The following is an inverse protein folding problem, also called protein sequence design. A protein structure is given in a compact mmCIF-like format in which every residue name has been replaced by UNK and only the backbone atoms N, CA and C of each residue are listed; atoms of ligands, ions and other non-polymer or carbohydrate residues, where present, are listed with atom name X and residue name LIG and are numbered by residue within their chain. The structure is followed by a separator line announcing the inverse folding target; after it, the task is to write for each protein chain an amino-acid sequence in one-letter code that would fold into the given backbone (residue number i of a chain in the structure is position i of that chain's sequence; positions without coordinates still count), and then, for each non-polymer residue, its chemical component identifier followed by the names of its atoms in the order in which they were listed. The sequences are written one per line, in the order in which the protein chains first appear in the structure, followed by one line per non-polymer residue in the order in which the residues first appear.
data_IF_137875816259
#
_entry.id   IF_137875816259
#
_cell.length_a   1.000
_cell.length_b   1.000
_cell.length_c   1.000
_cell.angle_alpha   90.00
_cell.angle_beta   90.00
_cell.angle_gamma   90.00
#
_symmetry.space_group_name_H-M   'P 1'
#
loop_
_entity.id
_entity.type
_entity.pdbx_description
1 polymer ?
#
# COMPACT_ATOMS: atom_id res chain seq x y z
N UNK A 1 35.48 7.11 9.26
CA UNK A 1 34.31 5.77 9.41
C UNK A 1 33.62 6.32 10.98
N UNK A 2 32.56 7.02 10.18
CA UNK A 2 31.58 7.49 11.44
C UNK A 2 29.92 6.58 10.92
N UNK A 3 30.00 5.79 11.57
CA UNK A 3 28.29 4.88 11.50
C UNK A 3 27.48 5.98 11.91
N UNK A 4 26.63 6.27 11.15
CA UNK A 4 25.33 6.66 11.19
C UNK A 4 24.44 6.23 11.34
N UNK A 5 23.69 5.84 12.88
CA UNK A 5 23.14 4.94 13.52
C UNK A 5 21.54 5.59 13.26
N UNK A 6 21.36 4.90 12.38
CA UNK A 6 19.73 4.95 12.43
C UNK A 6 19.33 4.46 13.61
N UNK A 7 18.52 5.60 14.55
CA UNK A 7 17.75 5.61 15.44
C UNK A 7 16.70 4.87 14.93
N UNK A 8 16.46 4.12 14.90
CA UNK A 8 14.75 3.29 15.49
C UNK A 8 13.99 4.11 16.93
N UNK A 9 13.71 5.12 15.67
CA UNK A 9 12.70 5.66 17.26
C UNK A 9 11.32 4.97 17.35
N UNK A 10 11.56 4.25 18.25
CA UNK A 10 10.40 3.56 18.81
C UNK A 10 9.83 4.05 19.52
N UNK A 11 9.49 5.49 19.90
CA UNK A 11 8.35 6.35 20.33
C UNK A 11 6.77 5.24 19.86
N UNK A 12 6.53 4.54 20.77
CA UNK A 12 4.95 4.51 21.19
C UNK A 12 4.55 6.05 20.47
N UNK A 13 4.06 6.57 19.84
CA UNK A 13 3.33 7.81 19.96
C UNK A 13 1.43 7.13 20.27
N UNK A 14 1.33 7.61 21.43
CA UNK A 14 0.06 7.06 21.93
C UNK A 14 -0.83 7.87 20.81
N UNK A 15 -1.83 7.15 20.09
CA UNK A 15 -2.61 7.30 19.34
C UNK A 15 -3.91 8.55 20.45
N UNK A 16 -3.54 8.50 21.82
CA UNK A 16 -4.53 9.20 22.27
C UNK A 16 -3.96 10.27 22.19
N UNK A 17 -2.68 10.36 22.36
CA UNK A 17 -1.86 11.85 22.39
C UNK A 17 -1.71 12.53 21.54
N UNK A 18 -1.97 11.85 20.14
CA UNK A 18 -2.02 12.72 18.76
C UNK A 18 -3.86 13.09 18.92
N UNK A 19 -4.63 12.25 18.86
CA UNK A 19 -6.45 12.39 19.23
C UNK A 19 -6.97 13.23 19.68
N UNK A 20 -5.98 13.77 21.15
CA UNK A 20 -5.76 15.20 22.09
C UNK A 20 -5.51 16.30 21.46
N UNK A 21 -4.90 15.94 20.53
CA UNK A 21 -4.66 16.94 18.94
C UNK A 21 -5.93 17.01 18.20
N UNK A 22 -6.49 16.42 17.83
CA UNK A 22 -7.73 16.17 17.09
C UNK A 22 -9.08 16.84 17.85
N UNK A 23 -8.98 17.11 19.21
CA UNK A 23 -10.20 17.50 20.00
C UNK A 23 -9.48 18.74 20.49
N UNK A 24 -10.28 19.67 20.55
CA UNK A 24 -9.71 20.95 20.73
C UNK A 24 -8.38 21.19 22.63
N UNK A 25 -7.80 21.48 21.89
CA UNK A 25 -6.78 21.84 22.97
C UNK A 25 -6.72 23.53 22.83
N UNK A 26 -7.13 24.02 23.54
CA UNK A 26 -6.46 25.52 23.58
C UNK A 26 -5.22 25.37 23.58
N UNK A 27 -4.89 26.04 22.81
CA UNK A 27 -3.01 26.88 22.20
C UNK A 27 -3.07 27.57 22.72
N UNK A 28 -1.95 27.46 23.84
CA UNK A 28 -1.63 28.62 24.28
C UNK A 28 -0.78 29.73 23.17
N UNK A 29 -0.87 30.54 23.32
CA UNK A 29 -0.58 31.67 22.04
C UNK A 29 0.72 32.21 22.89
N UNK A 30 2.18 31.36 22.57
CA UNK A 30 3.19 31.86 22.94
C UNK A 30 4.46 30.82 21.36
N UNK A 31 4.75 31.53 20.34
CA UNK A 31 6.00 31.93 19.72
C UNK A 31 6.20 30.85 18.71
N UNK A 32 6.56 31.10 17.96
CA UNK A 32 7.42 31.19 16.33
C UNK A 32 7.23 30.01 15.60
N UNK A 33 5.80 29.16 15.70
CA UNK A 33 5.65 28.12 14.74
C UNK A 33 4.19 27.93 14.59
N UNK A 34 4.01 29.26 14.22
CA UNK A 34 2.05 28.90 13.69
C UNK A 34 2.43 28.11 11.95
N UNK A 35 3.34 27.96 11.43
CA UNK A 35 2.95 27.54 9.82
C UNK A 35 3.06 25.86 9.98
N UNK A 36 3.20 24.98 11.31
CA UNK A 36 3.50 23.85 11.65
C UNK A 36 2.03 23.69 12.06
N UNK A 37 1.30 24.56 13.25
CA UNK A 37 0.11 24.20 13.35
C UNK A 37 -0.74 24.06 12.38
N UNK A 38 -0.36 25.10 11.60
CA UNK A 38 -1.76 25.19 10.51
C UNK A 38 -2.12 24.20 9.85
N UNK A 39 -0.52 24.14 9.29
CA UNK A 39 -0.67 22.56 8.53
C UNK A 39 -1.32 21.38 9.36
N UNK A 40 -0.90 21.25 10.49
CA UNK A 40 -1.88 19.88 11.23
C UNK A 40 -3.35 20.55 11.23
N UNK A 41 -3.53 21.28 11.76
CA UNK A 41 -4.92 22.07 11.42
C UNK A 41 -5.76 21.32 10.08
N UNK A 42 -5.24 21.76 8.58
CA UNK A 42 -5.06 21.34 7.13
C UNK A 42 -5.78 20.32 7.09
N UNK A 43 -4.18 18.88 7.82
CA UNK A 43 -4.49 17.51 7.44
C UNK A 43 -5.82 17.04 8.42
N UNK A 44 -6.43 17.61 10.04
CA UNK A 44 -7.22 17.36 10.36
C UNK A 44 -8.64 17.59 9.34
N UNK A 45 -8.79 18.98 9.09
CA UNK A 45 -9.66 19.07 8.15
C UNK A 45 -10.29 18.41 6.81
N UNK A 46 -8.88 17.85 6.37
CA UNK A 46 -8.99 17.02 5.01
C UNK A 46 -9.66 15.39 5.43
N UNK A 47 -9.03 15.27 6.82
CA UNK A 47 -9.86 13.61 7.35
C UNK A 47 -11.50 14.47 7.61
N UNK A 48 -11.26 15.38 8.28
CA UNK A 48 -13.21 15.36 8.40
C UNK A 48 -13.94 15.91 7.11
N UNK A 49 -13.15 16.44 6.11
CA UNK A 49 -13.95 16.42 4.89
C UNK A 49 -14.24 15.44 4.22
N UNK A 50 -13.19 14.23 4.07
CA UNK A 50 -13.17 12.73 3.68
C UNK A 50 -14.29 11.91 4.56
N UNK A 51 -14.35 12.07 5.36
CA UNK A 51 -15.52 11.68 5.55
C UNK A 51 -17.10 12.05 5.72
N UNK A 52 -17.31 13.82 6.08
CA UNK A 52 -18.61 14.48 5.51
C UNK A 52 -18.56 13.71 3.65
N UNK A 53 -17.49 13.58 3.28
CA UNK A 53 -18.24 13.17 1.80
C UNK A 53 -18.75 12.00 1.72
N UNK A 54 -18.66 10.64 2.61
CA UNK A 54 -19.26 9.39 2.80
C UNK A 54 -20.67 9.90 3.38
N UNK A 55 -20.57 11.06 4.30
CA UNK A 55 -21.79 11.18 4.93
C UNK A 55 -23.15 12.05 4.10
N UNK A 56 -22.47 12.43 3.28
CA UNK A 56 -23.32 13.19 1.97
C UNK A 56 -24.16 12.27 1.30
N UNK A 57 -23.18 10.94 0.91
CA UNK A 57 -23.72 10.12 -0.27
C UNK A 57 -23.87 8.74 0.75
N UNK A 58 -24.05 8.80 1.68
CA UNK A 58 -24.48 7.61 2.78
C UNK A 58 -25.42 6.67 2.01
N UNK A 59 -26.26 6.69 1.19
CA UNK A 59 -27.22 5.73 0.47
C UNK A 59 -26.03 4.95 -0.01
N UNK A 60 -25.38 5.20 -0.96
CA UNK A 60 -23.84 4.94 -2.11
C UNK A 60 -23.41 3.65 -1.20
N UNK A 61 -22.81 3.94 0.69
CA UNK A 61 -22.15 3.25 1.52
C UNK A 61 -22.83 2.96 2.37
N UNK A 62 -24.07 2.33 2.21
CA UNK A 62 -24.74 1.60 2.73
C UNK A 62 -25.81 0.71 2.24
N UNK A 63 -26.05 -0.49 3.64
CA UNK A 63 -25.89 -1.82 3.03
C UNK A 63 -27.19 -2.22 2.57
N UNK A 64 -28.21 -1.10 3.16
CA UNK A 64 -29.73 -1.28 2.35
C UNK A 64 -30.31 0.55 2.53
N UNK A 65 -31.64 0.35 1.66
CA UNK A 65 -31.84 1.48 1.67
C UNK A 65 -32.48 2.30 3.12
N UNK A 66 -32.60 3.56 3.33
CA UNK A 66 -32.80 4.06 4.30
C UNK A 66 -31.90 3.88 5.65
N UNK A 67 -30.53 3.76 5.70
CA UNK A 67 -29.43 3.47 6.51
C UNK A 67 -29.57 4.81 6.78
N UNK A 68 -28.94 5.15 7.94
CA UNK A 68 -28.91 6.18 8.74
C UNK A 68 -29.80 7.56 8.54
N UNK A 69 -30.82 7.00 8.54
CA UNK A 69 -31.96 8.77 8.72
C UNK A 69 -32.05 8.90 9.95
N UNK A 70 -32.43 8.20 10.74
CA UNK A 70 -33.22 8.50 12.01
C UNK A 70 -31.62 9.53 12.71
N UNK A 71 -32.06 10.49 13.43
CA UNK A 71 -31.15 11.20 14.29
C UNK A 71 -31.12 10.23 15.42
N UNK A 72 -30.14 9.57 15.95
CA UNK A 72 -29.54 8.26 16.79
C UNK A 72 -28.36 8.71 17.66
N UNK A 73 -28.51 8.49 18.82
CA UNK A 73 -27.38 8.85 19.33
C UNK A 73 -25.82 8.39 18.82
N UNK A 74 -25.63 7.38 17.91
CA UNK A 74 -24.87 7.28 17.10
C UNK A 74 -24.91 7.74 16.06
N UNK A 75 -24.77 8.72 15.16
CA UNK A 75 -24.62 9.47 14.08
C UNK A 75 -23.73 8.88 12.66
N UNK A 76 -23.79 8.84 11.68
CA UNK A 76 -22.98 8.44 11.07
C UNK A 76 -21.36 8.62 11.00
N UNK A 77 -21.05 10.00 10.85
CA UNK A 77 -19.67 10.39 11.25
C UNK A 77 -19.05 10.29 12.58
N UNK A 78 -20.07 10.02 13.54
CA UNK A 78 -19.78 9.60 14.86
C UNK A 78 -18.93 8.22 14.99
N UNK A 79 -20.03 7.48 14.08
CA UNK A 79 -19.23 6.21 13.90
C UNK A 79 -18.52 5.64 13.23
N UNK A 80 -17.88 6.50 12.04
CA UNK A 80 -17.04 6.55 11.17
C UNK A 80 -15.48 7.02 12.03
N UNK A 81 -15.50 7.81 13.03
CA UNK A 81 -14.75 8.39 13.89
C UNK A 81 -14.36 7.31 15.14
N UNK A 82 -15.21 6.71 15.19
CA UNK A 82 -15.27 5.35 16.57
C UNK A 82 -14.51 4.48 15.73
N UNK A 83 -14.66 4.11 14.70
CA UNK A 83 -13.65 2.98 14.17
C UNK A 83 -12.40 3.40 13.63
N UNK A 84 -12.47 4.74 13.16
CA UNK A 84 -11.05 4.83 12.97
C UNK A 84 -10.06 5.09 14.16
N UNK A 85 -10.40 5.48 15.59
CA UNK A 85 -10.04 5.48 17.43
C UNK A 85 -9.89 3.86 17.18
N UNK A 86 -10.34 3.27 17.14
CA UNK A 86 -9.73 1.68 17.60
C UNK A 86 -8.58 1.45 17.58
N UNK A 87 -8.14 1.46 19.33
CA UNK A 87 -7.25 0.76 19.72
C UNK A 87 -7.16 -0.71 19.76
N UNK A 88 -5.70 -1.02 20.43
CA UNK A 88 -5.95 -2.71 20.87
C UNK A 88 -6.57 -3.25 22.23
N UNK A 89 -8.38 -2.90 22.08
CA UNK A 89 -8.57 -3.02 23.33
C UNK A 89 -10.10 -3.44 22.57
N UNK A 90 -10.94 -4.21 23.19
CA UNK A 90 -12.39 -4.53 23.69
C UNK A 90 -13.13 -3.62 22.60
N UNK A 91 -14.05 -3.31 22.07
CA UNK A 91 -14.92 -2.07 21.27
C UNK A 91 -15.91 -1.71 22.00
N UNK A 92 -15.88 -2.60 23.71
CA UNK A 92 -16.48 -1.49 24.70
C UNK A 92 -15.55 -0.78 25.09
N UNK A 93 -14.38 -1.08 25.40
CA UNK A 93 -13.20 -0.47 26.13
C UNK A 93 -12.91 0.88 25.14
N UNK A 94 -12.78 0.61 24.13
CA UNK A 94 -12.41 1.61 22.99
C UNK A 94 -14.04 2.77 23.26
N UNK A 95 -15.17 2.28 23.05
CA UNK A 95 -16.21 3.70 22.91
C UNK A 95 -16.16 4.03 24.04
N UNK A 96 -16.04 3.51 25.50
CA UNK A 96 -15.79 4.53 26.71
C UNK A 96 -14.64 5.64 26.84
N UNK A 97 -13.91 4.74 25.76
CA UNK A 97 -12.12 6.19 26.00
C UNK A 97 -12.64 6.72 25.15
N UNK A 98 -13.57 6.68 23.39
CA UNK A 98 -13.69 7.58 22.62
C UNK A 98 -15.03 8.71 23.15
N UNK A 99 -15.59 8.31 23.96
CA UNK A 99 -16.75 8.50 24.67
C UNK A 99 -16.68 9.38 26.03
N UNK A 100 -15.14 9.50 26.28
CA UNK A 100 -14.88 9.97 27.71
C UNK A 100 -15.72 9.69 28.86
N UNK A 101 -16.11 7.86 28.93
CA UNK A 101 -17.00 7.58 29.88
C UNK A 101 -18.26 8.29 30.00
N UNK A 102 -19.09 8.89 29.13
CA UNK A 102 -20.12 9.51 28.99
C UNK A 102 -21.45 8.53 29.60
N UNK A 103 -22.56 8.97 30.02
CA UNK A 103 -23.40 8.28 29.94
C UNK A 103 -24.82 7.89 28.78
N UNK A 104 -23.89 8.76 27.54
CA UNK A 104 -24.39 8.99 26.24
C UNK A 104 -23.68 7.78 25.33
N UNK A 105 -22.29 6.93 26.35
CA UNK A 105 -21.70 5.54 25.51
C UNK A 105 -22.27 4.99 24.65
N UNK A 106 -22.53 4.87 23.94
CA UNK A 106 -23.12 3.39 23.12
C UNK A 106 -22.45 2.09 23.24
N UNK A 107 -23.62 1.20 23.65
CA UNK A 107 -23.19 -0.45 23.82
C UNK A 107 -23.02 -1.10 22.53
N UNK A 108 -21.79 -1.84 23.03
CA UNK A 108 -21.14 -2.64 22.11
C UNK A 108 -22.02 -3.31 21.09
N UNK A 109 -23.03 -3.72 21.14
CA UNK A 109 -24.31 -4.15 20.59
C UNK A 109 -25.21 -3.53 19.53
N UNK A 110 -25.00 -2.15 20.06
CA UNK A 110 -25.45 -0.88 19.40
C UNK A 110 -24.63 -0.44 18.46
N UNK A 111 -23.30 -0.40 18.98
CA UNK A 111 -22.17 -0.09 17.90
C UNK A 111 -22.41 -1.15 16.34
N UNK A 112 -21.95 -2.40 16.91
CA UNK A 112 -21.77 -3.37 16.01
C UNK A 112 -22.94 -3.66 15.01
N UNK A 113 -24.19 -3.58 15.69
CA UNK A 113 -25.85 -3.09 14.68
C UNK A 113 -25.75 -1.82 13.30
N UNK A 114 -24.97 -0.79 14.19
CA UNK A 114 -24.77 0.47 13.60
C UNK A 114 -23.37 0.23 12.04
N UNK A 115 -22.73 -0.31 12.82
CA UNK A 115 -21.25 -0.70 11.72
C UNK A 115 -21.55 -1.52 11.10
N UNK A 116 -22.45 -2.78 10.89
CA UNK A 116 -22.69 -3.66 9.77
C UNK A 116 -24.16 -2.75 8.79
N UNK A 117 -24.24 -2.35 8.50
CA UNK A 117 -24.89 -1.17 7.75
C UNK A 117 -23.76 -0.16 7.03
N UNK A 118 -22.64 0.03 7.42
CA UNK A 118 -22.10 0.69 6.33
C UNK A 118 -20.71 -0.36 5.53
N UNK A 119 -21.09 -0.26 4.27
CA UNK A 119 -19.99 -0.61 3.27
C UNK A 119 -18.98 -0.38 3.21
N UNK A 120 -17.37 -1.45 3.51
CA UNK A 120 -15.83 -1.22 3.16
C UNK A 120 -15.81 -0.42 2.32
N UNK A 121 -16.49 0.10 1.18
CA UNK A 121 -15.78 0.86 0.45
C UNK A 121 -16.05 2.74 0.57
N UNK A 122 -16.89 2.50 1.72
CA UNK A 122 -16.89 4.07 2.79
C UNK A 122 -15.47 4.60 3.18
N UNK A 123 -14.75 3.35 3.88
CA UNK A 123 -13.38 4.08 4.03
C UNK A 123 -12.27 3.50 3.29
N UNK A 124 -12.50 2.81 1.95
CA UNK A 124 -12.03 2.90 1.39
C UNK A 124 -11.96 4.28 0.25
N UNK A 125 -13.40 5.35 0.04
CA UNK A 125 -13.29 6.44 -0.43
C UNK A 125 -12.82 7.54 0.76
N UNK A 126 -12.57 7.43 2.11
CA UNK A 126 -12.23 7.91 3.17
C UNK A 126 -10.69 7.89 2.88
N UNK A 127 -10.00 6.93 2.24
CA UNK A 127 -8.20 6.83 2.02
C UNK A 127 -8.23 7.55 1.25
N UNK A 128 -8.83 7.13 -0.39
CA UNK A 128 -8.48 8.13 -1.04
C UNK A 128 -8.34 9.57 -1.24
N UNK A 129 -9.54 9.95 -0.48
CA UNK A 129 -9.63 11.60 -0.60
C UNK A 129 -9.28 12.00 0.62
N UNK A 130 -8.68 11.66 1.54
CA UNK A 130 -7.84 12.00 2.13
C UNK A 130 -6.03 11.88 1.57
N UNK A 131 -5.87 10.79 0.82
CA UNK A 131 -4.61 11.06 0.45
C UNK A 131 -4.43 11.76 -0.59
N UNK A 132 -5.37 12.03 -1.56
CA UNK A 132 -5.28 13.11 -2.99
C UNK A 132 -5.63 14.74 -2.00
N UNK A 133 -6.36 15.11 -0.71
CA UNK A 133 -6.38 15.95 0.26
C UNK A 133 -5.00 16.73 0.61
N UNK A 134 -4.18 15.59 0.96
CA UNK A 134 -2.96 15.88 2.12
C UNK A 134 -1.90 15.59 1.09
N UNK A 135 -2.35 15.14 -0.57
CA UNK A 135 -0.54 15.58 -1.73
C UNK A 135 0.11 15.74 -1.49
N UNK A 136 -0.18 17.37 -1.42
CA UNK A 136 0.91 18.70 -1.36
C UNK A 136 1.42 18.79 0.15
N UNK A 137 1.51 17.58 0.79
CA UNK A 137 2.08 17.86 2.30
C UNK A 137 3.07 16.64 1.86
N UNK A 138 3.19 15.88 0.97
CA UNK A 138 4.11 14.82 0.68
C UNK A 138 5.15 14.92 -0.06
N UNK A 139 6.18 16.24 0.10
CA UNK A 139 6.74 16.45 -0.81
C UNK A 139 8.49 15.98 -1.03
N UNK A 140 8.60 14.89 -0.06
CA UNK A 140 10.14 14.76 -0.01
C UNK A 140 10.24 13.55 -1.27
N UNK A 141 11.74 13.53 -1.86
CA UNK A 141 11.43 13.01 -3.23
C UNK A 141 13.50 12.38 -3.14
N UNK A 142 13.41 11.29 -3.63
CA UNK A 142 15.09 10.58 -4.15
C UNK A 142 14.94 11.25 -5.34
N UNK A 143 16.41 12.32 -5.39
CA UNK A 143 16.48 13.02 -6.41
C UNK A 143 15.48 13.54 -7.50
N UNK A 144 14.86 13.82 -7.31
CA UNK A 144 13.86 14.09 -7.89
C UNK A 144 12.49 13.33 -8.08
N UNK A 145 12.77 12.04 -7.87
CA UNK A 145 11.87 11.25 -8.03
C UNK A 145 10.91 11.02 -7.03
N UNK A 146 9.79 10.46 -7.32
CA UNK A 146 8.98 9.72 -6.13
C UNK A 146 9.00 8.42 -5.75
N UNK A 147 9.68 7.97 -4.87
CA UNK A 147 10.04 6.36 -4.77
C UNK A 147 8.47 5.22 -3.81
N UNK A 148 8.26 4.48 -4.48
CA UNK A 148 7.03 3.87 -4.35
C UNK A 148 7.43 2.51 -3.98
N UNK A 149 7.74 1.62 -3.06
CA UNK A 149 7.22 0.33 -2.92
C UNK A 149 6.27 -0.40 -3.04
N UNK A 150 6.02 -1.65 -3.69
CA UNK A 150 5.01 -2.58 -3.42
C UNK A 150 4.98 -3.73 -3.25
N UNK A 151 4.35 -4.22 -2.15
CA UNK A 151 3.99 -5.66 -1.35
C UNK A 151 3.16 -6.24 -1.13
N UNK A 152 2.40 -7.31 -0.76
CA UNK A 152 1.66 -7.65 -0.09
C UNK A 152 1.65 -8.44 1.30
N UNK A 153 0.61 -8.30 1.96
CA UNK A 153 0.53 -9.13 3.47
C UNK A 153 -0.99 -9.40 3.64
N UNK A 154 -0.51 -10.71 4.09
CA UNK A 154 -2.17 -11.41 4.89
C UNK A 154 -2.17 -11.02 5.85
N UNK A 155 -3.63 -11.02 5.96
CA UNK A 155 -4.26 -10.74 7.19
C UNK A 155 -4.71 -12.04 7.80
N UNK A 156 -4.78 -12.73 8.41
CA UNK A 156 -5.43 -14.03 9.53
C UNK A 156 -6.69 -13.17 10.22
N UNK A 157 -8.03 -13.47 9.39
CA UNK A 157 -9.52 -13.12 9.87
C UNK A 157 -9.85 -14.73 10.34
N UNK A 158 -11.39 -14.27 11.00
CA UNK A 158 -12.11 -15.68 11.69
C UNK A 158 -12.26 -16.58 11.18
N UNK A 159 -12.24 -17.88 11.25
CA UNK A 159 -12.23 -19.05 10.94
C UNK A 159 -14.15 -19.20 10.54
N UNK A 160 -14.49 -19.01 8.89
CA UNK A 160 -15.47 -19.62 8.61
C UNK A 160 -15.35 -20.08 7.13
N UNK A 161 -15.53 -21.12 7.44
CA UNK A 161 -15.77 -22.16 6.03
C UNK A 161 -16.36 -22.00 4.78
N UNK A 162 -17.44 -20.85 5.10
CA UNK A 162 -18.38 -20.31 4.31
C UNK A 162 -18.45 -19.52 3.19
N UNK A 163 -17.26 -18.65 3.79
CA UNK A 163 -16.74 -17.91 3.12
C UNK A 163 -15.50 -18.14 1.87
N UNK A 164 -16.03 -18.20 0.71
CA UNK A 164 -15.33 -19.23 -0.34
C UNK A 164 -14.72 -18.17 -1.03
N UNK A 165 -14.55 -16.88 -0.54
CA UNK A 165 -13.84 -15.74 -1.47
C UNK A 165 -12.41 -15.84 -0.43
N UNK A 166 -12.31 -15.86 1.34
CA UNK A 166 -11.27 -15.94 2.03
C UNK A 166 -11.04 -17.50 2.25
N UNK A 167 -11.60 -18.46 2.30
CA UNK A 167 -10.95 -19.36 2.91
C UNK A 167 -10.47 -20.50 2.20
N UNK A 168 -9.43 -21.00 3.06
CA UNK A 168 -8.52 -21.77 2.17
C UNK A 168 -8.11 -22.78 3.19
N UNK A 169 -8.15 -24.48 2.33
CA UNK A 169 -8.23 -25.48 2.63
C UNK A 169 -7.31 -26.39 2.26
N UNK A 170 -6.28 -26.90 3.26
CA UNK A 170 -5.24 -27.60 2.51
C UNK A 170 -5.59 -29.31 2.92
N UNK A 171 -5.38 -30.46 2.03
CA UNK A 171 -5.64 -31.83 2.29
C UNK A 171 -4.39 -31.77 3.88
N UNK A 172 -5.44 -32.55 4.77
CA UNK A 172 -4.74 -33.25 5.67
C UNK A 172 -4.76 -32.00 6.90
N UNK A 173 -4.87 -30.89 7.00
CA UNK A 173 -4.82 -29.67 7.94
C UNK A 173 -6.01 -29.02 7.93
N UNK A 174 -6.24 -28.41 9.08
CA UNK A 174 -7.09 -27.38 9.57
C UNK A 174 -7.43 -26.09 8.55
N UNK A 175 -8.37 -26.09 8.39
CA UNK A 175 -8.45 -24.73 7.00
C UNK A 175 -8.59 -23.32 7.71
N UNK A 176 -8.38 -22.31 7.05
CA UNK A 176 -8.29 -20.77 7.54
C UNK A 176 -8.43 -19.95 7.14
N UNK A 177 -8.91 -18.52 7.44
CA UNK A 177 -9.50 -17.55 6.28
C UNK A 177 -8.57 -16.35 6.27
N UNK A 178 -8.02 -15.77 5.14
CA UNK A 178 -7.24 -15.00 5.28
C UNK A 178 -7.77 -14.10 4.22
N UNK A 179 -7.49 -12.72 4.77
CA UNK A 179 -7.63 -11.45 3.90
C UNK A 179 -5.77 -11.54 3.10
N UNK A 180 -5.52 -10.89 1.90
CA UNK A 180 -4.15 -10.20 1.07
C UNK A 180 -4.73 -8.74 1.15
N UNK A 181 -3.91 -8.09 1.63
CA UNK A 181 -3.89 -6.82 1.27
C UNK A 181 -2.30 -6.23 0.72
N UNK A 182 -2.37 -5.63 -0.44
CA UNK A 182 -1.40 -5.31 -1.59
C UNK A 182 -1.67 -3.85 -2.19
N UNK A 183 -0.41 -2.99 -1.01
CA UNK A 183 -0.30 -2.03 -0.94
C UNK A 183 0.54 -1.27 -1.84
N UNK A 184 0.89 0.04 -2.54
CA UNK A 184 1.74 0.97 -2.66
C UNK A 184 2.53 1.60 -1.19
N UNK A 185 3.88 2.17 -1.16
CA UNK A 185 3.94 2.54 0.05
C UNK A 185 5.22 3.83 -0.43
N UNK A 186 4.84 4.94 -0.19
CA UNK A 186 5.78 5.76 -0.41
C UNK A 186 6.73 5.96 0.63
N UNK A 187 8.36 5.57 -0.02
CA UNK A 187 9.60 5.65 0.78
C UNK A 187 9.92 6.45 1.63
N UNK A 188 9.41 7.79 0.91
CA UNK A 188 10.50 8.73 1.69
C UNK A 188 9.25 9.75 2.75
N UNK A 189 8.14 9.65 2.35
CA UNK A 189 7.04 10.54 2.88
C UNK A 189 6.09 9.44 3.79
N UNK A 190 6.55 7.77 3.52
CA UNK A 190 6.42 7.21 4.66
C UNK A 190 4.89 7.01 4.67
N UNK A 191 4.08 7.20 3.60
CA UNK A 191 2.59 6.78 3.83
C UNK A 191 2.39 5.74 2.40
N UNK A 192 0.91 4.81 2.80
CA UNK A 192 0.50 4.35 1.91
C UNK A 192 -0.22 5.53 0.73
N UNK A 193 0.00 4.87 -0.43
CA UNK A 193 -0.88 5.76 -1.81
C UNK A 193 -1.61 5.16 -2.10
N UNK A 194 -1.73 3.80 -2.12
CA UNK A 194 -3.13 2.55 -2.61
C UNK A 194 -2.94 1.72 -2.12
N UNK A 195 -4.11 1.09 -2.00
CA UNK A 195 -4.52 -0.28 -1.29
C UNK A 195 -5.55 -1.23 -2.45
N UNK A 196 -5.55 -2.75 -2.31
CA UNK A 196 -6.02 -3.29 -2.81
C UNK A 196 -6.36 -4.91 -1.23
N UNK A 197 -7.67 -4.90 -1.36
CA UNK A 197 -8.00 -5.79 -0.09
C UNK A 197 -9.13 -6.88 -0.61
N UNK A 198 -8.14 -8.03 -1.07
CA UNK A 198 -9.14 -9.32 -1.83
C UNK A 198 -9.00 -10.18 -0.84
N UNK A 199 -9.54 -11.68 -1.27
CA UNK A 199 -9.55 -12.33 -0.86
C UNK A 199 -8.26 -14.02 -1.17
N UNK A 200 -7.32 -13.95 -0.64
CA UNK A 200 -6.31 -14.82 -0.59
C UNK A 200 -6.67 -15.83 -1.37
N UNK A 201 -7.57 -16.29 -2.21
CA UNK A 201 -8.06 -17.48 -3.14
C UNK A 201 -8.24 -16.62 -4.31
N UNK A 202 -8.83 -15.74 -4.44
CA UNK A 202 -8.78 -14.91 -5.38
C UNK A 202 -7.62 -13.82 -6.18
N UNK A 203 -6.30 -13.87 -5.01
CA UNK A 203 -5.75 -12.93 -5.06
C UNK A 203 -4.42 -13.00 -6.75
N UNK A 204 -4.06 -11.93 -7.21
CA UNK A 204 -3.04 -12.39 -8.24
C UNK A 204 -2.54 -11.04 -7.49
N UNK A 205 -1.53 -11.25 -6.79
CA UNK A 205 -0.04 -9.63 -6.71
C UNK A 205 0.13 -8.84 -8.27
N UNK A 206 0.35 -9.75 -8.68
CA UNK A 206 0.80 -8.78 -10.27
C UNK A 206 0.22 -8.58 -10.62
N UNK A 207 -1.34 -9.15 -10.82
CA UNK A 207 -2.83 -8.25 -11.37
C UNK A 207 -3.16 -7.39 -10.54
N UNK A 208 -2.99 -6.93 -9.08
CA UNK A 208 -3.76 -5.99 -8.43
C UNK A 208 -2.63 -5.02 -8.22
N UNK A 209 -1.32 -4.73 -8.79
CA UNK A 209 0.01 -4.49 -8.78
C UNK A 209 -0.29 -3.45 -10.17
N UNK A 210 -1.07 -3.74 -11.29
CA UNK A 210 -1.11 -3.95 -12.63
C UNK A 210 -1.96 -2.62 -12.61
N UNK A 211 -3.29 -3.00 -11.58
CA UNK A 211 -4.62 -2.52 -11.52
C UNK A 211 -4.43 -1.21 -10.99
N UNK A 212 -3.46 -0.94 -9.55
CA UNK A 212 -2.29 0.03 -8.93
C UNK A 212 -2.30 1.08 -10.23
N UNK A 213 -1.16 0.87 -10.79
CA UNK A 213 -0.59 0.97 -11.87
C UNK A 213 -1.43 1.82 -13.24
N UNK A 214 -2.27 1.36 -13.39
CA UNK A 214 -3.47 1.68 -14.54
C UNK A 214 -3.75 2.86 -14.17
N UNK A 215 -4.43 2.88 -12.60
CA UNK A 215 -4.98 3.74 -12.05
C UNK A 215 -4.57 5.25 -11.40
N UNK A 216 -3.00 5.02 -11.12
CA UNK A 216 -2.24 5.98 -10.83
C UNK A 216 -2.24 6.95 -11.67
N UNK A 217 -2.26 8.26 -10.94
CA UNK A 217 -1.97 9.62 -11.52
C UNK A 217 -0.39 9.85 -11.78
N UNK A 218 0.28 9.85 -12.70
CA UNK A 218 1.59 10.30 -12.46
C UNK A 218 1.83 11.50 -12.97
N UNK A 219 2.18 12.18 -11.77
CA UNK A 219 1.82 13.69 -11.93
C UNK A 219 3.62 14.31 -11.89
N UNK A 220 4.46 13.10 -11.76
CA UNK A 220 5.58 13.38 -11.40
C UNK A 220 6.21 12.12 -11.81
N UNK A 221 8.07 12.14 -11.82
CA UNK A 221 8.93 10.90 -12.05
C UNK A 221 8.72 10.10 -10.95
N UNK A 222 8.06 8.86 -11.13
CA UNK A 222 8.02 7.63 -10.06
C UNK A 222 8.68 6.24 -10.23
N UNK A 223 9.23 6.26 -9.33
CA UNK A 223 10.69 4.79 -8.98
C UNK A 223 9.45 3.51 -8.20
N UNK A 224 9.19 2.64 -9.05
CA UNK A 224 8.23 1.47 -8.11
C UNK A 224 9.54 0.77 -7.57
N UNK A 225 9.87 0.15 -6.70
CA UNK A 225 10.70 -0.88 -6.20
C UNK A 225 9.73 -2.01 -5.71
N UNK A 226 10.31 -3.27 -5.97
CA UNK A 226 9.48 -4.29 -6.43
C UNK A 226 10.17 -5.81 -6.13
N UNK A 227 9.77 -6.86 -4.96
CA UNK A 227 10.11 -8.20 -4.84
C UNK A 227 10.52 -8.92 -6.25
N UNK A 228 10.89 -10.28 -5.73
CA UNK A 228 10.68 -11.06 -6.63
C UNK A 228 9.72 -11.57 -7.15
N UNK A 229 8.26 -11.45 -6.34
CA UNK A 229 7.69 -12.55 -6.56
C UNK A 229 6.83 -11.48 -7.65
N UNK A 230 7.12 -10.05 -8.28
CA UNK A 230 6.46 -9.85 -9.44
C UNK A 230 7.79 -9.39 -10.56
N UNK A 231 8.61 -10.25 -10.37
CA UNK A 231 9.13 -10.72 -11.96
C UNK A 231 8.17 -11.54 -13.07
N UNK A 232 8.26 -10.56 -14.11
CA UNK A 232 7.40 -11.22 -15.18
C UNK A 232 7.47 -10.06 -16.47
N UNK A 233 7.28 -10.38 -17.58
CA UNK A 233 7.35 -9.61 -18.49
C UNK A 233 5.72 -8.55 -18.96
N UNK A 234 4.75 -9.50 -18.61
CA UNK A 234 3.69 -8.60 -18.09
C UNK A 234 3.99 -7.60 -17.14
N UNK A 235 4.49 -7.69 -16.05
CA UNK A 235 4.57 -6.32 -14.95
C UNK A 235 5.49 -5.60 -15.62
N UNK A 236 6.75 -5.57 -15.93
CA UNK A 236 7.84 -4.83 -16.60
C UNK A 236 6.76 -4.07 -18.14
N UNK A 237 6.06 -4.78 -19.00
CA UNK A 237 5.26 -4.13 -20.05
C UNK A 237 4.41 -3.07 -19.71
N UNK A 238 3.47 -3.40 -18.87
CA UNK A 238 2.34 -2.65 -17.99
C UNK A 238 3.08 -1.38 -17.32
N UNK A 239 3.95 -1.97 -16.57
CA UNK A 239 4.71 -0.27 -16.12
C UNK A 239 5.47 0.74 -16.70
N UNK A 240 6.09 0.03 -18.45
CA UNK A 240 6.58 0.80 -19.27
C UNK A 240 5.92 1.47 -19.46
N UNK A 241 4.42 1.09 -20.06
CA UNK A 241 3.13 1.65 -20.90
C UNK A 241 2.47 2.32 -19.82
N UNK A 242 2.46 2.60 -19.00
CA UNK A 242 1.93 3.43 -18.02
C UNK A 242 3.25 4.58 -17.42
N UNK A 243 4.10 4.67 -18.03
CA UNK A 243 5.33 5.51 -17.50
C UNK A 243 6.11 5.29 -16.16
N UNK A 244 5.82 4.50 -15.71
CA UNK A 244 6.82 4.06 -14.40
C UNK A 244 8.38 3.97 -14.47
N UNK A 245 9.13 4.45 -13.84
CA UNK A 245 10.53 3.52 -13.72
C UNK A 245 10.60 2.74 -12.96
N UNK A 246 11.31 1.72 -13.27
CA UNK A 246 11.12 0.43 -11.66
C UNK A 246 12.11 -0.02 -11.59
N UNK A 247 12.49 -0.70 -10.28
CA UNK A 247 13.44 -1.63 -10.01
C UNK A 247 13.06 -2.52 -8.89
N UNK A 248 12.64 -4.05 -9.97
CA UNK A 248 12.08 -5.85 -9.52
C UNK A 248 13.30 -6.34 -9.56
N UNK A 249 13.33 -7.34 -8.40
CA UNK A 249 14.43 -8.37 -8.20
C UNK A 249 13.80 -9.36 -8.74
N UNK A 250 15.27 -10.20 -9.56
CA UNK A 250 15.20 -10.79 -10.55
C UNK A 250 15.49 -12.27 -9.84
N UNK A 251 14.67 -13.62 -10.27
CA UNK A 251 15.72 -14.85 -9.83
C UNK A 251 16.91 -14.53 -10.43
N UNK A 252 17.73 -15.34 -9.93
CA UNK A 252 19.47 -15.58 -10.06
C UNK A 252 19.23 -16.41 -11.68
N UNK A 253 20.52 -15.72 -12.40
CA UNK A 253 20.63 -16.82 -13.90
C UNK A 253 20.72 -18.13 -14.09
N UNK A 254 20.47 -19.30 -12.81
CA UNK A 254 20.73 -20.70 -12.43
C UNK A 254 19.31 -20.99 -12.44
N UNK A 255 18.67 -19.90 -12.28
CA UNK A 255 16.33 -20.42 -12.24
C UNK A 255 16.31 -19.86 -13.72
N UNK A 256 14.56 -20.40 -13.63
CA UNK A 256 13.78 -20.09 -14.73
C UNK A 256 12.90 -18.91 -15.26
N UNK A 257 13.74 -17.80 -14.93
CA UNK A 257 13.45 -16.35 -14.54
C UNK A 257 13.89 -15.77 -15.88
N UNK A 258 13.64 -14.30 -15.82
CA UNK A 258 14.45 -13.48 -17.12
C UNK A 258 15.65 -13.42 -16.91
N UNK A 259 16.14 -13.52 -16.21
CA UNK A 259 17.50 -13.69 -16.10
C UNK A 259 18.48 -14.84 -16.72
N UNK A 260 17.61 -15.80 -17.00
CA UNK A 260 18.25 -16.76 -17.24
C UNK A 260 18.95 -17.17 -18.55
N UNK A 261 18.34 -16.44 -19.29
CA UNK A 261 19.36 -16.52 -21.14
C UNK A 261 20.64 -15.64 -20.63
N UNK A 262 21.12 -15.22 -19.63
CA UNK A 262 22.37 -13.99 -19.56
C UNK A 262 23.11 -15.01 -18.29
N UNK A 263 23.19 -16.34 -18.32
CA UNK A 263 24.28 -17.29 -17.52
C UNK A 263 25.74 -17.10 -18.30
N UNK A 264 25.57 -16.97 -19.34
CA UNK A 264 27.04 -16.53 -20.10
C UNK A 264 27.67 -15.55 -19.93
N UNK A 265 27.25 -14.07 -19.27
CA UNK A 265 27.75 -12.49 -19.55
C UNK A 265 28.55 -12.67 -18.08
N UNK A 266 28.70 -13.77 -17.23
CA UNK A 266 29.68 -13.92 -16.23
C UNK A 266 28.76 -13.20 -14.87
N UNK A 267 29.96 -13.02 -14.12
CA UNK A 267 29.35 -12.97 -12.29
C UNK A 267 28.44 -11.52 -12.37
N UNK A 268 29.16 -10.71 -12.81
CA UNK A 268 28.22 -9.55 -12.68
C UNK A 268 28.09 -9.24 -13.82
N UNK A 269 27.30 -8.46 -14.16
CA UNK A 269 27.14 -7.62 -15.54
C UNK A 269 25.41 -6.61 -15.26
N UNK A 270 25.54 -5.78 -16.48
CA UNK A 270 24.70 -4.86 -16.56
C UNK A 270 24.22 -4.84 -18.33
N UNK A 271 23.33 -5.69 -18.74
CA UNK A 271 22.73 -5.86 -19.94
C UNK A 271 21.81 -5.47 -20.67
N UNK A 272 21.40 -5.64 -21.55
CA UNK A 272 20.09 -4.65 -22.33
C UNK A 272 19.03 -5.64 -22.60
N UNK A 273 18.04 -5.53 -22.19
CA UNK A 273 17.02 -6.56 -22.59
C UNK A 273 15.94 -5.53 -23.41
N UNK A 274 16.40 -6.26 -24.55
CA UNK A 274 15.26 -5.09 -25.95
C UNK A 274 14.55 -6.49 -26.82
N UNK A 275 13.30 -6.06 -26.29
CA UNK A 275 12.40 -7.29 -27.40
C UNK A 275 11.14 -6.72 -27.62
N UNK A 276 10.47 -6.91 -28.43
CA UNK A 276 8.91 -6.97 -29.32
C UNK A 276 8.28 -8.27 -28.44
N UNK A 277 7.61 -8.04 -27.50
CA UNK A 277 6.41 -8.87 -26.89
C UNK A 277 5.42 -8.85 -28.21
N UNK A 278 4.91 -9.98 -28.74
CA UNK A 278 3.76 -10.43 -29.09
C UNK A 278 3.11 -11.54 -28.86
N UNK A 279 1.36 -12.05 -28.98
CA UNK A 279 1.24 -13.35 -28.94
C UNK A 279 2.03 -14.66 -29.93
N UNK A 280 1.92 -14.36 -31.52
CA UNK A 280 2.36 -14.64 -32.18
C UNK A 280 3.39 -14.49 -33.17
N UNK A 281 4.65 -15.26 -33.84
CA UNK A 281 5.43 -14.56 -34.37
C UNK A 281 5.36 -14.95 -35.86
N UNK A 282 5.43 -14.25 -36.34
CA UNK A 282 5.25 -14.43 -38.09
C UNK A 282 5.79 -15.42 -38.30
N UNK A 283 5.26 -16.13 -39.36
CA UNK A 283 6.11 -17.55 -39.88
C UNK A 283 7.76 -17.15 -41.21
N UNK A 284 7.57 -16.02 -41.22
CA UNK A 284 8.79 -15.47 -41.79
C UNK A 284 9.13 -14.37 -41.42
N UNK A 285 9.35 -14.11 -40.19
CA UNK A 285 10.27 -12.90 -39.56
C UNK A 285 11.72 -13.22 -39.72
N UNK A 286 11.89 -11.75 -40.16
CA UNK A 286 13.70 -12.15 -40.21
C UNK A 286 14.24 -12.00 -39.11
N UNK A 287 14.27 -11.40 -38.11
CA UNK A 287 14.67 -10.92 -37.01
C UNK A 287 14.09 -11.92 -36.32
N UNK A 288 13.87 -13.44 -35.70
CA UNK A 288 13.15 -14.03 -34.92
C UNK A 288 14.00 -13.86 -33.63
N UNK A 289 14.61 -13.14 -33.17
CA UNK A 289 15.77 -13.12 -32.34
C UNK A 289 15.07 -11.96 -31.36
N UNK A 290 14.51 -10.55 -32.23
CA UNK A 290 14.12 -9.47 -31.50
C UNK A 290 12.75 -9.66 -31.10
N UNK A 291 12.36 -10.98 -31.38
CA UNK A 291 10.81 -11.13 -30.60
C UNK A 291 10.85 -12.05 -29.30
N UNK A 292 9.86 -11.60 -28.30
CA UNK A 292 9.46 -13.00 -27.49
C UNK A 292 7.71 -12.78 -27.47
N UNK A 293 7.83 -14.14 -27.99
CA UNK A 293 6.13 -14.47 -27.74
C UNK A 293 5.76 -15.33 -26.50
N UNK A 294 4.46 -14.15 -26.12
CA UNK A 294 3.73 -14.41 -24.73
C UNK A 294 3.22 -15.83 -25.22
N UNK A 295 2.80 -16.66 -23.97
CA UNK A 295 1.82 -17.49 -23.74
C UNK A 295 0.41 -17.23 -23.93
N UNK A 296 -0.76 -17.45 -24.70
CA UNK A 296 -2.11 -17.31 -24.89
C UNK A 296 -2.84 -17.17 -23.35
N UNK A 297 -2.49 -17.36 -22.60
CA UNK A 297 -3.05 -17.62 -21.32
C UNK A 297 -1.91 -16.20 -20.31
N UNK A 298 -1.11 -15.94 -21.13
CA UNK A 298 -0.61 -14.70 -20.41
C UNK A 298 -1.11 -13.66 -20.09
N UNK A 299 -1.58 -12.97 -19.14
CA UNK A 299 -2.37 -11.47 -18.91
C UNK A 299 -1.58 -10.27 -19.50
N UNK A 300 -1.95 -9.97 -21.17
CA UNK A 300 -1.96 -8.70 -21.67
C UNK A 300 -3.23 -8.36 -22.23
N UNK A 301 -4.01 -7.43 -20.63
CA UNK A 301 -5.33 -6.87 -21.65
C UNK A 301 -4.56 -5.66 -22.91
N UNK A 302 -3.98 -5.42 -22.99
CA UNK A 302 -3.33 -4.45 -24.06
C UNK A 302 -2.88 -5.22 -25.71
N UNK A 303 -2.38 -6.44 -25.74
CA UNK A 303 -2.02 -7.08 -26.77
C UNK A 303 -3.42 -8.60 -26.79
N UNK A 304 -4.63 -7.88 -26.99
CA UNK A 304 -5.41 -8.76 -27.64
C UNK A 304 -5.66 -9.54 -28.70
N UNK A 305 -5.05 -8.99 -30.01
CA UNK A 305 -5.02 -9.11 -31.86
C UNK A 305 -3.88 -10.03 -32.26
N UNK A 306 -3.78 -10.74 -33.09
CA UNK A 306 -2.72 -11.20 -33.22
C UNK A 306 -1.68 -10.63 -34.03
N UNK A 307 -2.01 -9.26 -34.37
CA UNK A 307 -0.67 -8.21 -34.74
C UNK A 307 0.00 -7.64 -34.05
N UNK A 308 -0.83 -7.43 -32.62
CA UNK A 308 -0.17 -6.39 -31.37
C UNK A 308 1.43 -6.77 -30.92
N UNK A 309 1.85 -5.60 -31.14
CA UNK A 309 3.24 -5.43 -30.61
C UNK A 309 3.51 -4.27 -29.50
N UNK A 310 4.61 -5.20 -28.59
CA UNK A 310 4.64 -4.05 -27.70
C UNK A 310 6.03 -4.08 -27.37
N UNK A 311 6.72 -3.16 -27.80
CA UNK A 311 8.50 -2.99 -27.14
C UNK A 311 8.84 -2.86 -25.58
N UNK A 312 9.43 -3.93 -25.18
CA UNK A 312 9.90 -3.64 -23.84
C UNK A 312 11.42 -3.33 -23.72
N UNK A 313 11.41 -2.88 -23.43
CA UNK A 313 13.28 -2.19 -23.14
C UNK A 313 13.76 -2.02 -22.08
N UNK A 314 14.51 -2.47 -20.93
CA UNK A 314 14.81 -2.30 -19.71
C UNK A 314 17.03 -3.16 -19.88
N UNK A 315 16.84 -3.08 -18.61
CA UNK A 315 18.44 -3.32 -18.53
C UNK A 315 18.07 -4.83 -17.38
N UNK A 316 19.14 -5.79 -17.15
CA UNK A 316 19.29 -6.55 -15.95
C UNK A 316 20.65 -6.20 -15.68
N UNK A 317 20.65 -6.35 -14.07
CA UNK A 317 21.73 -5.89 -13.86
C UNK A 317 22.03 -6.99 -12.41
N UNK A 318 23.01 -7.70 -12.55
CA UNK A 318 23.57 -8.73 -11.91
C UNK A 318 24.66 -8.26 -11.15
N UNK A 319 25.11 -8.46 -9.83
CA UNK A 319 26.16 -7.81 -8.72
C UNK A 319 25.99 -8.33 -6.96
N UNK A 320 27.38 -8.32 -7.20
CA UNK A 320 27.94 -9.18 -6.03
C UNK A 320 26.87 -8.22 -4.27
N UNK A 321 26.15 -9.37 -3.44
CA UNK A 321 26.60 -8.55 -2.43
C UNK A 321 27.36 -8.92 -1.14
N UNK A 322 27.28 -8.36 -0.03
CA UNK A 322 28.75 -7.56 0.71
C UNK A 322 29.18 -9.62 1.64
N UNK A 323 27.83 -10.31 1.15
CA UNK A 323 27.55 -11.72 1.79
C UNK A 323 28.07 -13.01 0.83
N UNK A 324 28.93 -12.44 0.08
CA UNK A 324 29.08 -13.18 -1.65
C UNK A 324 28.14 -13.84 -2.54
N UNK A 325 26.67 -13.53 -1.74
CA UNK A 325 25.96 -14.13 -3.11
C UNK A 325 25.59 -13.11 -4.42
N UNK A 326 24.66 -13.57 -5.03
CA UNK A 326 24.82 -12.57 -6.13
C UNK A 326 23.11 -11.84 -6.07
N UNK A 327 23.04 -10.87 -6.32
CA UNK A 327 21.47 -10.16 -7.02
C UNK A 327 21.21 -9.65 -8.03
N UNK A 328 20.11 -10.12 -8.74
CA UNK A 328 19.84 -9.86 -9.99
C UNK A 328 18.75 -8.86 -9.71
N UNK A 329 18.53 -7.68 -11.21
CA UNK A 329 17.63 -6.59 -10.85
C UNK A 329 17.43 -6.01 -11.88
N UNK A 330 15.96 -5.91 -12.42
CA UNK A 330 15.37 -5.20 -13.79
C UNK A 330 14.97 -4.15 -13.76
N UNK A 331 15.33 -3.27 -14.49
CA UNK A 331 15.52 -1.53 -14.46
C UNK A 331 15.72 -1.00 -15.69
N UNK A 332 14.51 -0.21 -16.22
CA UNK A 332 14.60 1.13 -17.22
C UNK A 332 15.14 1.90 -16.60
N UNK A 333 15.80 2.77 -15.14
CA UNK A 333 16.30 3.49 -15.14
C UNK A 333 17.76 3.70 -16.09
N UNK A 334 17.91 5.00 -16.56
CA UNK A 334 19.09 5.30 -17.13
C UNK A 334 20.87 4.23 -16.67
N UNK A 335 21.64 3.84 -17.45
CA UNK A 335 23.10 3.71 -16.98
C UNK A 335 23.79 4.16 -16.28
N UNK A 336 23.59 6.03 -16.74
CA UNK A 336 24.80 6.72 -16.40
C UNK A 336 23.92 7.42 -15.19
N UNK A 337 22.70 7.69 -14.72
CA UNK A 337 22.65 8.14 -13.13
C UNK A 337 21.95 7.16 -12.32
N UNK A 338 21.86 5.73 -12.96
CA UNK A 338 22.28 5.18 -11.76
C UNK A 338 22.74 3.89 -11.90
N UNK A 339 24.27 3.74 -11.80
CA UNK A 339 24.97 2.65 -11.75
C UNK A 339 24.83 1.51 -10.72
N UNK A 340 25.31 0.58 -10.92
CA UNK A 340 24.72 -0.71 -10.06
C UNK A 340 25.34 -0.60 -8.55
N UNK A 341 25.93 -0.18 -8.37
CA UNK A 341 26.05 0.32 -6.53
C UNK A 341 24.75 1.20 -6.44
N UNK A 342 24.37 2.23 -6.83
CA UNK A 342 22.95 3.11 -6.53
C UNK A 342 22.05 2.20 -6.42
N UNK A 343 21.79 1.54 -7.52
CA UNK A 343 20.71 0.73 -8.04
C UNK A 343 20.73 -0.77 -6.56
N UNK A 344 21.66 -1.25 -6.03
CA UNK A 344 21.71 -1.86 -4.76
C UNK A 344 21.63 -1.25 -3.27
N UNK A 345 21.92 0.01 -3.51
CA UNK A 345 21.73 0.83 -2.46
C UNK A 345 20.18 1.40 -2.37
N UNK A 346 19.84 1.61 -3.76
CA UNK A 346 18.19 2.36 -4.00
C UNK A 346 17.41 0.64 -3.78
N UNK A 347 17.91 -0.25 -4.06
CA UNK A 347 16.58 -1.53 -3.95
C UNK A 347 16.57 -1.60 -2.45
N UNK A 348 17.31 -1.78 -1.21
CA UNK A 348 17.58 -2.08 -0.16
C UNK A 348 16.14 -0.67 0.87
N UNK A 349 16.45 0.02 0.58
CA UNK A 349 15.07 0.92 0.09
C UNK A 349 13.88 0.61 0.61
N UNK A 350 13.53 -0.50 -0.16
CA UNK A 350 12.26 -1.47 -0.30
C UNK A 350 11.89 -2.11 1.00
N UNK A 351 13.02 -2.20 2.04
CA UNK A 351 12.55 -2.94 3.42
C UNK A 351 11.58 -2.00 3.75
N UNK A 352 11.69 -0.45 3.93
CA UNK A 352 10.48 0.05 4.28
C UNK A 352 9.50 -0.21 4.35
N UNK A 353 8.69 -0.70 3.75
CA UNK A 353 7.30 -1.44 3.67
C UNK A 353 6.89 -2.57 4.19
N UNK A 354 8.06 -3.15 4.66
CA UNK A 354 8.18 -4.67 5.29
C UNK A 354 8.02 -3.82 6.86
N UNK A 355 9.25 -2.77 7.18
CA UNK A 355 8.66 -2.63 8.01
C UNK A 355 7.69 -2.00 9.02
N UNK A 356 6.47 -1.00 7.48
CA UNK A 356 5.81 -0.61 7.88
C UNK A 356 4.32 -1.41 7.77
N UNK A 357 4.89 -2.62 7.82
CA UNK A 357 3.40 -3.53 7.78
C UNK A 357 3.42 -4.34 8.99
N UNK A 358 4.78 -3.93 9.93
CA UNK A 358 5.10 -4.78 10.88
C UNK A 358 4.72 -3.70 12.02
N UNK A 359 4.94 -2.24 11.98
CA UNK A 359 4.20 -1.53 12.47
C UNK A 359 2.73 -1.19 12.38
N UNK A 360 1.76 -1.60 11.04
CA UNK A 360 0.41 -1.88 10.93
C UNK A 360 -0.17 -2.91 11.92
N UNK A 361 1.02 -3.98 11.88
CA UNK A 361 0.18 -5.28 12.68
C UNK A 361 0.63 -5.11 13.91
N UNK A 362 1.44 -4.93 14.60
CA UNK A 362 1.65 -4.73 16.30
C UNK A 362 1.58 -3.19 16.83
N UNK A 363 1.80 -2.37 16.33
CA UNK A 363 1.53 -0.94 16.59
C UNK A 363 0.19 -0.62 16.38
N UNK A 364 -0.45 -1.09 14.76
CA UNK A 364 -1.68 -0.41 15.29
C UNK A 364 -2.61 -1.87 15.25
N UNK A 365 -2.24 -2.21 15.52
CA UNK A 365 -3.15 -3.87 16.11
C UNK A 365 -3.83 -4.28 14.80
N UNK A 366 -3.61 -4.19 13.50
CA UNK A 366 -4.06 -4.80 12.15
C UNK A 366 -4.14 -6.53 12.62
N UNK A 367 -3.21 -7.02 13.53
CA UNK A 367 -4.00 -8.49 14.01
C UNK A 367 -4.82 -8.94 14.99
N UNK A 368 -5.48 -7.57 15.32
CA UNK A 368 -6.47 -7.65 16.51
C UNK A 368 -7.30 -7.05 15.68
N UNK A 369 -8.43 -7.53 15.13
CA UNK A 369 -9.65 -7.24 14.30
C UNK A 369 -10.89 -7.17 15.28
N UNK A 370 -11.76 -6.62 15.61
CA UNK A 370 -12.73 -6.25 16.26
C UNK A 370 -13.69 -7.11 16.16
N UNK A 371 -13.92 -7.31 14.87
CA UNK A 371 -15.18 -7.96 13.97
C UNK A 371 -14.85 -9.64 13.61
N UNK A 372 -15.39 -10.41 13.32
CA UNK A 372 -15.63 -11.64 12.70
C UNK A 372 -15.96 -11.71 11.19
N UNK A 373 -16.49 -10.41 10.79
CA UNK A 373 -17.60 -9.95 9.62
C UNK A 373 -16.26 -9.69 8.59
N UNK A 374 -16.18 -10.17 7.37
CA UNK A 374 -15.10 -9.61 6.12
C UNK A 374 -15.20 -8.17 5.95
N UNK A 375 -16.45 -8.00 6.03
CA UNK A 375 -16.86 -6.34 5.79
C UNK A 375 -16.40 -5.60 6.63
N UNK A 376 -16.45 -5.64 7.84
CA UNK A 376 -16.04 -5.26 9.01
C UNK A 376 -14.71 -5.03 9.36
N UNK A 377 -13.94 -6.16 9.08
CA UNK A 377 -12.22 -6.31 9.05
C UNK A 377 -12.10 -5.26 7.95
N UNK A 378 -12.11 -5.66 7.23
CA UNK A 378 -12.20 -4.42 5.63
C UNK A 378 -12.06 -2.93 6.13
N UNK A 379 -12.74 -2.70 6.64
CA UNK A 379 -13.38 -1.25 7.37
C UNK A 379 -12.40 -1.40 8.50
N UNK A 380 -11.64 -1.62 9.53
CA UNK A 380 -10.59 -1.64 10.33
C UNK A 380 -9.17 -1.54 9.60
N UNK A 381 -9.16 -3.01 8.63
CA UNK A 381 -7.84 -2.55 7.47
C UNK A 381 -7.93 -0.86 7.00
N UNK A 382 -8.53 -0.22 5.91
CA UNK A 382 -8.62 1.15 5.86
C UNK A 382 -8.24 1.92 7.05
N UNK A 383 -9.40 1.66 7.87
CA UNK A 383 -9.13 2.80 9.01
C UNK A 383 -7.50 2.62 9.81
N UNK A 384 -6.76 1.42 9.51
CA UNK A 384 -5.75 1.21 10.12
C UNK A 384 -4.38 2.38 9.27
N UNK A 385 -4.65 1.89 7.93
CA UNK A 385 -4.18 2.48 6.78
C UNK A 385 -4.11 4.16 6.74
N UNK A 386 -5.61 4.67 7.25
CA UNK A 386 -6.02 6.19 7.05
C UNK A 386 -4.96 6.98 8.18
N UNK A 387 -5.02 5.91 9.80
CA UNK A 387 -4.66 6.41 11.16
C UNK A 387 -3.34 6.63 10.98
N UNK A 388 -2.38 5.23 9.90
CA UNK A 388 -1.33 5.66 9.82
C UNK A 388 -0.35 7.14 8.76
N UNK A 389 -1.32 7.13 7.73
CA UNK A 389 -0.81 8.39 7.24
C UNK A 389 -1.36 9.70 7.63
N UNK A 390 -2.39 9.82 8.30
CA UNK A 390 -2.75 10.59 9.13
C UNK A 390 -1.93 11.16 10.37
N UNK A 391 -1.41 9.93 11.11
CA UNK A 391 0.34 9.92 11.98
C UNK A 391 1.39 10.57 11.51
N UNK A 392 1.61 10.05 10.34
CA UNK A 392 2.75 10.06 9.21
C UNK A 392 3.36 11.82 8.84
N UNK A 393 2.30 12.06 8.27
CA UNK A 393 2.03 13.58 7.44
C UNK A 393 1.83 14.49 8.85
N UNK A 394 1.29 13.86 10.16
CA UNK A 394 1.32 15.41 11.02
C UNK A 394 2.75 14.87 11.94
N UNK A 395 3.65 13.64 11.73
CA UNK A 395 4.65 13.80 12.79
C UNK A 395 5.23 14.87 12.15
N UNK A 396 5.75 14.67 10.90
CA UNK A 396 6.38 15.27 9.61
C UNK A 396 6.52 16.79 10.05
N UNK A 397 5.69 17.72 10.92
CA UNK A 397 5.73 18.84 11.16
C UNK A 397 5.79 18.92 12.68
N UNK A 398 6.13 17.72 13.52
CA UNK A 398 6.55 18.20 14.80
C UNK A 398 7.75 18.15 14.90
N UNK A 399 8.03 19.31 15.35
CA UNK A 399 9.79 19.90 16.48
C UNK A 399 10.57 18.81 17.11
N UNK A 400 11.23 17.85 17.08
CA UNK A 400 11.68 17.04 18.21
C UNK A 400 12.81 17.82 18.57
N UNK A 401 12.28 18.36 19.85
CA UNK A 401 13.54 18.86 20.65
C UNK A 401 14.61 18.00 21.17
N UNK A 402 15.78 18.04 20.20
CA UNK A 402 17.02 17.40 21.05
C UNK A 402 17.34 17.51 22.64
N UNK A 403 17.45 16.88 23.40
CA UNK A 403 17.45 17.00 24.50
C UNK A 403 19.21 16.82 24.46
#
# INVERSE_FOLDING_TARGET
MESDGYLCLTNTINLRTILNFIFPVEFHKGGKNMGNVENVRMVKEALTEAINEVCKEKEKYSTFENAFIRNRDLPLPKLIEDILMFENKSIEKSLLGNHQFSKTTPTAAAFVRQRNKLKPEAFEHIFNSFNSKTSGFCTKKFEGYRLLAGDGTDVNIYLNPNDEETYISEYGKRGFNLLHVNTLYDLENQIYTDVTISGKRKTSERRELNDMADRAELNEPTILILDRGYEGLNVFAYLIKDGFYFLIRLKDTDSNGVSAGYKDCGEAFDVDFDKIIRRYTPYHAENRDDYKVINDNATFDFLKEAGDEFPVQFRIVRFQLDNGNYECLATNLSRGNFPPEKLKALYARRWGIELSYRDLKYTLGMNNMHSRKTNSIKQEIYSKLIMHNFCRINSAFAEVKKK
#
